data_IF_000972050324
#
_entry.id   IF_000972050324
#
_cell.length_a   1.000
_cell.length_b   1.000
_cell.length_c   1.000
_cell.angle_alpha   90.00
_cell.angle_beta   90.00
_cell.angle_gamma   90.00
#
_symmetry.space_group_name_H-M   'P 1'
#
loop_
_entity.id
_entity.type
_entity.pdbx_description
1 polymer ?
#
# COMPACT_ATOMS: atom_id res chain seq x y z
N UNK A 1 62.85 -20.89 -17.75
CA UNK A 1 62.01 -19.71 -18.13
C UNK A 1 60.81 -20.34 -19.28
N UNK A 2 59.65 -21.20 -18.79
CA UNK A 2 58.62 -21.24 -20.00
C UNK A 2 57.90 -20.30 -19.66
N UNK A 3 57.12 -19.15 -20.74
CA UNK A 3 55.67 -18.85 -20.47
C UNK A 3 54.60 -19.59 -20.74
N UNK A 4 53.61 -19.26 -19.03
CA UNK A 4 52.55 -19.06 -19.06
C UNK A 4 51.39 -18.55 -20.03
N UNK A 5 50.84 -19.37 -20.92
CA UNK A 5 49.81 -18.81 -21.79
C UNK A 5 48.36 -19.06 -21.14
N UNK A 6 48.26 -17.75 -21.01
CA UNK A 6 46.56 -17.22 -20.07
C UNK A 6 45.74 -17.77 -21.38
N UNK A 7 44.78 -18.64 -20.94
CA UNK A 7 44.02 -19.03 -22.25
C UNK A 7 42.74 -17.77 -21.42
N UNK A 8 42.55 -17.06 -22.25
CA UNK A 8 41.26 -16.23 -22.29
C UNK A 8 40.53 -17.16 -23.19
N UNK A 9 39.10 -17.62 -22.13
CA UNK A 9 37.81 -18.10 -22.46
C UNK A 9 36.94 -17.10 -22.78
N UNK A 10 36.84 -16.81 -23.90
CA UNK A 10 36.46 -16.04 -24.64
C UNK A 10 34.32 -16.38 -24.03
N UNK A 11 34.15 -16.29 -23.05
CA UNK A 11 32.55 -16.68 -23.33
C UNK A 11 31.93 -15.68 -24.12
N UNK A 12 31.72 -16.06 -25.25
CA UNK A 12 30.27 -15.61 -26.04
C UNK A 12 29.42 -16.00 -25.88
N UNK A 13 29.15 -14.42 -24.89
CA UNK A 13 27.49 -14.77 -24.53
C UNK A 13 26.64 -14.53 -26.26
N UNK A 14 26.04 -15.59 -26.09
CA UNK A 14 25.11 -15.82 -27.41
C UNK A 14 23.92 -14.98 -26.69
N UNK A 15 23.19 -13.51 -26.70
CA UNK A 15 22.57 -13.04 -26.67
C UNK A 15 21.38 -13.67 -27.66
N UNK A 16 20.54 -15.21 -27.30
CA UNK A 16 19.46 -15.88 -27.98
C UNK A 16 18.56 -14.30 -28.07
N UNK A 17 18.45 -14.25 -29.38
CA UNK A 17 17.81 -13.47 -29.82
C UNK A 17 16.08 -13.99 -29.44
N UNK A 18 16.20 -13.60 -28.21
CA UNK A 18 14.74 -14.72 -27.82
C UNK A 18 13.56 -13.37 -29.10
N UNK A 19 13.06 -14.60 -29.63
CA UNK A 19 12.11 -13.73 -30.62
C UNK A 19 10.77 -13.17 -29.90
N UNK A 20 10.88 -12.24 -29.49
CA UNK A 20 9.83 -11.34 -28.97
C UNK A 20 8.92 -11.43 -30.39
N UNK A 21 7.42 -11.65 -29.75
CA UNK A 21 6.45 -11.27 -30.90
C UNK A 21 5.42 -9.62 -30.59
N UNK A 22 5.50 -8.95 -31.40
CA UNK A 22 4.79 -7.68 -30.94
C UNK A 22 3.49 -8.50 -31.81
N UNK A 23 2.38 -7.84 -30.56
CA UNK A 23 0.90 -8.55 -30.59
C UNK A 23 0.45 -6.88 -30.08
N UNK A 24 -0.84 -6.74 -31.36
CA UNK A 24 -2.25 -5.05 -31.08
C UNK A 24 -1.67 -4.77 -32.70
N UNK A 25 -2.64 -3.87 -33.18
CA UNK A 25 -3.10 -3.15 -31.87
C UNK A 25 -4.18 -4.05 -31.01
N UNK A 26 -4.24 -3.67 -29.86
CA UNK A 26 -5.29 -3.97 -28.89
C UNK A 26 -6.47 -3.89 -29.28
N UNK A 27 -7.73 -5.15 -29.34
CA UNK A 27 -8.91 -4.20 -29.77
C UNK A 27 -9.76 -4.95 -28.46
N UNK A 28 -10.70 -4.37 -28.18
CA UNK A 28 -12.03 -4.56 -27.67
C UNK A 28 -13.18 -4.86 -27.51
N UNK A 29 -13.56 -5.58 -26.83
CA UNK A 29 -14.85 -6.48 -27.18
C UNK A 29 -15.85 -6.01 -27.81
N UNK A 30 -15.89 -4.53 -27.88
CA UNK A 30 -16.89 -3.98 -28.22
C UNK A 30 -16.17 -3.34 -29.67
N UNK A 31 -15.49 -3.76 -30.41
CA UNK A 31 -14.44 -3.48 -31.62
C UNK A 31 -14.29 -2.24 -31.57
N UNK A 32 -13.45 -1.51 -30.73
CA UNK A 32 -12.86 -0.43 -30.30
C UNK A 32 -11.46 -0.58 -30.25
N UNK A 33 -10.11 0.41 -30.95
CA UNK A 33 -9.04 -0.17 -30.32
C UNK A 33 -9.03 0.22 -28.99
N UNK A 34 -7.76 -0.38 -27.65
CA UNK A 34 -7.11 -0.25 -26.55
C UNK A 34 -5.76 1.05 -26.87
N UNK A 35 -6.49 2.21 -26.61
CA UNK A 35 -5.27 3.12 -26.64
C UNK A 35 -4.76 3.70 -25.34
N UNK A 36 -3.34 4.01 -25.98
CA UNK A 36 -2.44 5.17 -24.73
C UNK A 36 -2.62 6.65 -24.58
N UNK A 37 -2.09 7.12 -23.65
CA UNK A 37 -2.07 8.62 -23.33
C UNK A 37 -2.17 9.48 -24.65
N UNK A 38 -1.83 9.03 -25.84
CA UNK A 38 -1.51 10.02 -26.64
C UNK A 38 -2.76 9.67 -27.98
N UNK A 39 -3.59 8.91 -27.82
CA UNK A 39 -4.07 8.38 -28.49
C UNK A 39 -3.95 7.12 -29.29
N UNK A 40 -2.83 6.62 -29.13
CA UNK A 40 -1.59 5.76 -29.82
C UNK A 40 -2.57 4.28 -29.82
N UNK A 41 -2.44 3.20 -30.45
CA UNK A 41 -2.23 1.79 -30.45
C UNK A 41 -1.88 1.15 -29.34
N UNK A 42 -1.82 0.48 -28.36
CA UNK A 42 -1.24 -0.06 -27.71
C UNK A 42 -1.00 -1.62 -28.32
N UNK A 43 0.45 -1.61 -28.41
CA UNK A 43 1.43 -3.00 -29.00
C UNK A 43 1.77 -3.63 -27.53
N UNK A 44 2.11 -4.60 -27.49
CA UNK A 44 2.87 -5.55 -26.42
C UNK A 44 3.70 -6.78 -26.94
N UNK A 45 4.99 -6.85 -26.29
CA UNK A 45 6.03 -7.73 -27.06
C UNK A 45 5.91 -8.92 -25.97
N UNK A 46 5.04 -10.13 -26.29
CA UNK A 46 5.12 -11.54 -26.25
C UNK A 46 6.47 -12.29 -26.15
N UNK A 47 7.07 -12.68 -25.55
CA UNK A 47 8.16 -14.11 -24.81
C UNK A 47 7.16 -15.52 -25.15
N UNK A 48 7.24 -15.81 -26.56
CA UNK A 48 6.79 -17.39 -26.73
C UNK A 48 7.58 -18.48 -25.62
N UNK A 49 8.40 -18.10 -24.52
CA UNK A 49 8.85 -19.07 -24.26
C UNK A 49 8.48 -19.04 -22.63
N UNK A 50 7.55 -17.26 -22.52
CA UNK A 50 6.93 -17.30 -21.14
C UNK A 50 6.73 -18.64 -20.58
N UNK A 51 6.31 -18.62 -19.35
CA UNK A 51 5.68 -19.90 -18.66
C UNK A 51 4.80 -18.76 -17.92
N UNK A 52 3.76 -19.71 -17.33
CA UNK A 52 2.73 -19.23 -15.69
C UNK A 52 3.64 -19.52 -14.71
N UNK A 53 3.46 -18.13 -13.92
CA UNK A 53 4.37 -18.22 -12.73
C UNK A 53 3.26 -18.69 -11.92
N UNK A 54 4.38 -19.37 -10.41
CA UNK A 54 4.12 -19.61 -9.23
C UNK A 54 3.33 -17.78 -8.74
N UNK A 55 2.94 -18.00 -7.70
CA UNK A 55 2.59 -16.38 -6.92
C UNK A 55 3.98 -15.81 -6.43
N UNK A 56 4.73 -16.85 -5.94
CA UNK A 56 5.77 -16.36 -5.26
C UNK A 56 6.68 -15.80 -6.56
N UNK A 57 7.01 -16.01 -7.60
CA UNK A 57 7.76 -15.97 -9.01
C UNK A 57 7.28 -14.49 -9.05
N UNK A 58 5.86 -14.61 -9.33
CA UNK A 58 5.01 -13.10 -9.41
C UNK A 58 5.61 -11.94 -8.11
N UNK A 59 5.84 -12.34 -7.18
CA UNK A 59 6.22 -11.38 -5.75
C UNK A 59 7.59 -11.01 -6.14
N UNK A 60 8.14 -11.96 -6.57
CA UNK A 60 9.83 -11.76 -6.77
C UNK A 60 10.41 -11.00 -7.82
N UNK A 61 9.35 -11.43 -8.71
CA UNK A 61 9.40 -10.20 -10.03
C UNK A 61 9.38 -8.54 -9.32
N UNK A 62 8.26 -8.42 -9.15
CA UNK A 62 7.34 -7.12 -8.65
C UNK A 62 8.13 -6.03 -7.79
N UNK A 63 9.08 -6.89 -6.87
CA UNK A 63 9.71 -6.64 -5.47
C UNK A 63 11.19 -5.84 -6.48
N UNK A 64 11.71 -6.32 -7.72
CA UNK A 64 12.54 -5.64 -8.82
C UNK A 64 12.07 -4.98 -9.48
N UNK A 65 10.51 -4.74 -10.23
CA UNK A 65 10.41 -4.17 -11.34
C UNK A 65 10.54 -2.93 -10.80
N UNK A 66 10.88 -1.79 -11.37
CA UNK A 66 10.75 -0.62 -11.16
C UNK A 66 9.16 0.49 -11.90
N UNK A 67 8.32 -0.25 -12.62
CA UNK A 67 7.61 0.17 -13.60
C UNK A 67 6.54 1.19 -12.07
N UNK A 68 6.40 0.88 -11.10
CA UNK A 68 5.72 1.73 -10.56
C UNK A 68 6.29 2.83 -9.70
N UNK A 69 7.59 2.89 -9.90
CA UNK A 69 8.37 4.21 -9.81
C UNK A 69 8.19 5.32 -10.53
N UNK A 70 7.91 4.71 -11.97
CA UNK A 70 7.48 6.06 -12.83
C UNK A 70 6.04 7.20 -12.38
N UNK A 71 6.59 8.35 -12.61
CA UNK A 71 5.48 9.72 -11.94
C UNK A 71 3.78 8.94 -13.24
N UNK A 72 2.55 8.97 -12.61
CA UNK A 72 1.45 9.25 -13.41
C UNK A 72 1.29 10.57 -14.20
N UNK A 73 1.68 10.85 -15.47
CA UNK A 73 1.31 11.89 -16.05
C UNK A 73 0.20 12.02 -16.84
N UNK A 74 -0.90 12.57 -16.83
CA UNK A 74 -2.30 12.76 -17.64
C UNK A 74 -1.95 13.40 -19.18
N UNK A 75 -2.29 12.22 -19.50
CA UNK A 75 -2.22 12.87 -21.43
C UNK A 75 -0.79 12.22 -21.48
N UNK A 76 0.38 11.42 -21.00
CA UNK A 76 1.58 11.12 -21.42
C UNK A 76 1.91 10.04 -20.78
N UNK A 77 1.42 9.53 -19.60
CA UNK A 77 1.81 8.18 -18.93
C UNK A 77 1.00 8.01 -17.92
N UNK A 78 0.20 6.90 -18.11
CA UNK A 78 -1.10 6.87 -17.56
C UNK A 78 -1.57 5.12 -17.44
N UNK A 79 -2.71 4.99 -16.71
CA UNK A 79 -2.65 3.44 -16.52
C UNK A 79 -2.02 2.15 -17.64
N UNK A 80 -2.48 3.01 -18.68
CA UNK A 80 -2.45 2.16 -19.75
C UNK A 80 -0.86 2.01 -20.38
N UNK A 81 -0.15 2.74 -20.03
CA UNK A 81 1.73 2.76 -20.55
C UNK A 81 2.32 2.28 -18.62
N UNK A 82 1.93 2.52 -18.17
CA UNK A 82 2.09 1.23 -16.67
C UNK A 82 1.56 -0.22 -17.12
N UNK A 83 0.35 -0.09 -17.67
CA UNK A 83 0.57 -1.88 -17.55
C UNK A 83 0.97 -2.04 -18.51
N UNK A 84 1.10 -1.74 -19.78
CA UNK A 84 2.41 -1.79 -21.29
C UNK A 84 3.71 -2.60 -20.94
N UNK A 85 4.45 -1.37 -19.93
CA UNK A 85 5.48 -1.19 -19.73
C UNK A 85 5.55 -2.67 -18.48
N UNK A 86 5.04 -3.12 -17.44
CA UNK A 86 4.73 -4.42 -16.41
C UNK A 86 4.88 -5.28 -17.27
N UNK A 87 4.03 -5.62 -18.44
CA UNK A 87 4.09 -6.74 -19.53
C UNK A 87 5.11 -6.92 -19.86
N UNK A 88 5.57 -5.83 -20.55
CA UNK A 88 7.08 -6.57 -21.76
C UNK A 88 8.36 -6.54 -20.55
N UNK A 89 8.16 -6.03 -19.31
CA UNK A 89 8.97 -6.56 -18.54
C UNK A 89 8.92 -7.72 -17.66
N UNK A 90 7.78 -8.11 -17.75
CA UNK A 90 6.95 -9.37 -17.16
C UNK A 90 7.70 -10.87 -18.26
N UNK A 91 7.39 -10.65 -19.39
CA UNK A 91 7.47 -11.04 -20.45
C UNK A 91 9.24 -11.51 -20.70
N UNK A 92 9.89 -10.09 -20.74
CA UNK A 92 11.09 -10.05 -20.83
C UNK A 92 11.70 -10.91 -19.40
N UNK A 93 11.35 -11.33 -18.38
CA UNK A 93 11.38 -11.65 -17.41
C UNK A 93 11.23 -13.10 -17.64
N UNK A 94 10.31 -13.66 -18.59
CA UNK A 94 9.98 -15.27 -18.47
C UNK A 94 8.86 -15.62 -17.98
N UNK A 95 8.40 -14.27 -17.45
CA UNK A 95 7.25 -14.58 -16.69
C UNK A 95 5.36 -13.91 -17.77
N UNK A 96 4.53 -15.38 -18.15
CA UNK A 96 3.36 -14.86 -18.77
C UNK A 96 2.85 -13.83 -18.61
N UNK A 97 2.10 -13.00 -18.58
CA UNK A 97 1.23 -11.82 -18.43
C UNK A 97 0.15 -11.33 -19.24
N UNK A 98 -0.79 -11.02 -19.26
CA UNK A 98 -1.42 -10.16 -19.31
C UNK A 98 -1.91 -8.90 -19.42
N UNK A 99 -1.87 -8.40 -20.36
CA UNK A 99 -2.62 -6.84 -19.92
C UNK A 99 -4.26 -6.72 -19.99
N UNK A 100 -4.72 -5.93 -18.88
CA UNK A 100 -5.71 -6.36 -18.42
C UNK A 100 -6.51 -4.73 -18.15
N UNK A 101 -8.09 -4.80 -19.28
CA UNK A 101 -8.55 -3.74 -18.89
C UNK A 101 -9.94 -3.07 -18.09
N UNK A 102 -10.26 -2.88 -17.38
CA UNK A 102 -11.62 -2.79 -17.08
C UNK A 102 -12.53 -1.67 -16.85
N UNK A 103 -13.62 -1.95 -17.08
CA UNK A 103 -14.68 -0.58 -17.24
C UNK A 103 -15.11 -0.65 -15.79
N UNK A 104 -15.26 0.73 -15.53
CA UNK A 104 -16.57 1.14 -14.44
C UNK A 104 -18.02 0.78 -14.92
N UNK A 105 -18.78 1.29 -13.95
CA UNK A 105 -20.60 1.32 -14.09
C UNK A 105 -20.58 3.17 -14.84
N UNK A 106 -19.45 3.72 -14.01
CA UNK A 106 -19.06 5.48 -14.43
C UNK A 106 -17.82 5.80 -14.22
N UNK A 107 -17.49 6.89 -15.13
CA UNK A 107 -16.33 7.26 -15.05
C UNK A 107 -15.49 6.41 -16.04
N UNK A 108 -14.46 7.21 -16.12
CA UNK A 108 -13.16 6.16 -16.99
C UNK A 108 -13.20 5.17 -16.69
N UNK A 109 -12.74 4.25 -17.64
CA UNK A 109 -11.80 3.01 -17.24
C UNK A 109 -10.44 2.72 -16.34
N UNK A 110 -9.81 1.47 -16.64
CA UNK A 110 -8.43 1.72 -16.05
C UNK A 110 -7.62 0.24 -16.75
N UNK A 111 -6.68 0.47 -16.53
CA UNK A 111 -5.25 -0.55 -16.90
C UNK A 111 -4.52 -1.02 -16.39
N UNK A 112 -4.62 -2.24 -16.21
CA UNK A 112 -3.41 -3.50 -15.06
C UNK A 112 -3.32 -4.72 -15.88
N UNK A 113 -2.76 -5.49 -15.09
CA UNK A 113 -1.98 -6.63 -15.18
C UNK A 113 -2.69 -7.48 -14.49
N UNK A 114 -2.39 -9.20 -15.42
CA UNK A 114 -2.68 -10.38 -14.78
C UNK A 114 -1.73 -10.97 -14.96
N UNK A 115 -1.38 -12.18 -13.91
CA UNK A 115 -0.47 -13.40 -14.01
C UNK A 115 -1.55 -14.51 -14.03
N UNK A 116 -1.38 -15.66 -14.73
CA UNK A 116 -1.94 -16.95 -14.43
C UNK A 116 -1.62 -18.09 -13.63
N UNK A 117 -1.35 -17.63 -12.52
CA UNK A 117 -0.43 -18.29 -11.69
C UNK A 117 -0.31 -20.43 -11.62
N UNK A 118 0.23 -20.54 -11.05
CA UNK A 118 0.25 -22.06 -10.68
C UNK A 118 -0.57 -22.67 -9.92
N UNK A 119 -0.87 -21.70 -9.20
CA UNK A 119 -1.32 -21.95 -7.22
C UNK A 119 -2.24 -21.58 -6.96
N UNK A 120 -2.42 -19.84 -7.51
CA UNK A 120 -3.48 -18.95 -7.11
C UNK A 120 -4.70 -19.07 -8.03
N UNK A 121 -4.51 -19.66 -9.52
CA UNK A 121 -5.24 -18.85 -10.94
C UNK A 121 -4.81 -17.66 -11.19
N UNK A 122 -5.98 -16.86 -11.90
CA UNK A 122 -5.64 -15.75 -12.02
C UNK A 122 -5.25 -14.65 -11.06
N UNK A 123 -4.27 -13.59 -10.54
CA UNK A 123 -4.15 -12.86 -10.22
C UNK A 123 -3.53 -11.61 -10.78
N UNK A 124 -4.28 -10.72 -10.41
CA UNK A 124 -4.57 -9.48 -10.85
C UNK A 124 -3.20 -7.87 -10.16
N UNK A 125 -2.58 -7.69 -10.87
CA UNK A 125 -1.26 -6.46 -10.60
C UNK A 125 -1.95 -5.22 -10.84
N UNK A 126 -1.92 -4.27 -10.20
CA UNK A 126 -1.64 -2.82 -10.37
C UNK A 126 -0.60 -2.49 -9.65
N UNK A 127 0.24 -1.53 -10.78
CA UNK A 127 1.59 -0.78 -10.97
C UNK A 127 1.68 0.89 -10.80
N UNK A 128 0.51 1.30 -11.04
CA UNK A 128 0.06 2.70 -11.53
C UNK A 128 0.73 3.36 -10.60
N UNK A 129 1.50 4.41 -10.62
CA UNK A 129 2.36 4.97 -9.40
C UNK A 129 1.61 6.23 -9.76
N UNK A 130 1.72 7.42 -8.58
CA UNK A 130 0.93 8.59 -8.11
C UNK A 130 1.12 9.68 -9.41
N UNK A 131 0.04 10.58 -8.75
CA UNK A 131 0.43 11.82 -9.05
C UNK A 131 1.11 12.56 -8.55
N UNK A 132 1.68 12.42 -7.41
CA UNK A 132 2.44 13.17 -5.85
C UNK A 132 3.85 13.81 -6.71
N UNK A 133 4.35 14.77 -6.06
CA UNK A 133 6.00 14.99 -6.90
C UNK A 133 6.51 14.50 -5.76
N UNK A 134 6.15 14.27 -4.49
CA UNK A 134 6.63 13.60 -3.22
C UNK A 134 7.86 12.12 -3.61
N UNK A 135 8.78 12.04 -2.88
CA UNK A 135 9.50 10.36 -3.17
C UNK A 135 8.55 10.06 -2.34
N UNK A 136 7.83 8.79 -2.88
CA UNK A 136 6.60 8.10 -2.10
C UNK A 136 7.68 6.72 -1.41
N UNK A 137 6.82 6.57 -0.89
CA UNK A 137 7.35 4.89 -0.13
C UNK A 137 6.85 3.67 -1.48
N UNK A 138 8.16 3.71 -2.13
CA UNK A 138 8.39 2.78 -3.20
C UNK A 138 6.95 1.50 -3.42
N UNK A 139 6.95 0.75 -1.87
CA UNK A 139 5.85 -0.17 -2.39
C UNK A 139 4.30 -0.21 -1.91
N UNK A 140 4.08 1.31 -1.98
CA UNK A 140 2.55 1.43 -2.33
C UNK A 140 2.37 1.29 -3.65
N UNK A 141 2.85 1.48 -4.77
CA UNK A 141 2.13 1.30 -6.12
C UNK A 141 2.49 0.06 -6.37
N UNK A 142 3.12 -0.76 -5.74
CA UNK A 142 3.14 -2.47 -6.90
C UNK A 142 1.95 -3.06 -5.44
N UNK A 143 1.18 -3.07 -6.24
CA UNK A 143 0.01 -3.70 -5.62
C UNK A 143 -0.87 -5.12 -6.27
N UNK A 144 -1.50 -5.80 -5.25
CA UNK A 144 -2.48 -7.07 -6.16
C UNK A 144 -3.76 -6.15 -5.80
N UNK A 145 -4.51 -6.44 -6.99
CA UNK A 145 -5.34 -6.04 -7.52
C UNK A 145 -6.64 -6.76 -7.29
N UNK A 146 -7.72 -6.07 -6.69
CA UNK A 146 -8.82 -7.16 -6.69
C UNK A 146 -10.07 -6.67 -7.43
N UNK A 147 -10.65 -7.45 -8.18
CA UNK A 147 -11.30 -7.10 -9.34
C UNK A 147 -12.47 -8.10 -9.30
N UNK A 148 -14.05 -7.92 -9.16
CA UNK A 148 -15.24 -8.75 -9.49
C UNK A 148 -16.20 -7.90 -9.64
N UNK A 149 -16.78 -8.12 -11.22
CA UNK A 149 -17.71 -7.57 -11.40
C UNK A 149 -18.80 -7.24 -10.43
N UNK A 150 -19.89 -5.93 -10.31
CA UNK A 150 -20.61 -5.22 -9.99
C UNK A 150 -19.84 -5.08 -8.10
N UNK A 151 -18.68 -5.56 -8.11
CA UNK A 151 -17.59 -4.58 -6.95
C UNK A 151 -16.96 -3.51 -7.35
N UNK A 152 -17.15 -2.35 -6.16
CA UNK A 152 -15.60 -1.56 -5.96
C UNK A 152 -14.37 -2.36 -6.60
N UNK A 153 -13.36 -1.51 -7.15
CA UNK A 153 -12.35 -1.97 -7.43
C UNK A 153 -11.59 -1.35 -6.66
N UNK A 154 -10.44 -2.72 -6.38
CA UNK A 154 -9.54 -2.73 -4.70
C UNK A 154 -8.53 -2.91 -4.88
N UNK A 155 -7.40 -2.52 -4.25
CA UNK A 155 -5.92 -3.10 -4.53
C UNK A 155 -5.10 -2.85 -3.10
N UNK A 156 -4.04 -4.00 -2.76
CA UNK A 156 -3.44 -3.88 -1.23
C UNK A 156 -2.41 -3.91 -1.90
N UNK A 157 -1.26 -3.13 -1.03
CA UNK A 157 0.26 -3.15 -1.46
C UNK A 157 0.70 -4.25 -0.94
N UNK A 158 1.82 -4.87 -1.82
CA UNK A 158 2.48 -6.02 -1.60
C UNK A 158 3.41 -6.32 -0.07
N UNK A 159 3.32 -4.91 1.00
CA UNK A 159 3.46 -4.63 1.79
C UNK A 159 2.57 -5.83 2.69
N UNK A 160 1.31 -5.61 2.66
CA UNK A 160 0.43 -6.20 3.39
C UNK A 160 0.83 -7.82 3.37
N UNK A 161 0.94 -8.12 5.18
CA UNK A 161 1.21 -9.78 5.07
C UNK A 161 -0.04 -10.87 4.71
N UNK A 162 0.06 -11.55 4.68
CA UNK A 162 -0.89 -12.44 4.46
C UNK A 162 -1.82 -12.48 2.94
N UNK A 163 -1.50 -11.97 2.17
CA UNK A 163 -2.12 -11.68 1.01
C UNK A 163 -2.64 -12.80 0.58
N UNK A 164 -4.11 -12.77 0.28
CA UNK A 164 -4.86 -13.85 -0.64
C UNK A 164 -5.12 -13.22 -1.72
N UNK A 165 -4.45 -13.80 -3.10
CA UNK A 165 -4.34 -12.65 -4.04
C UNK A 165 -5.62 -12.56 -4.92
N UNK A 166 -6.58 -13.98 -4.65
CA UNK A 166 -7.65 -14.17 -5.65
C UNK A 166 -8.99 -13.86 -5.14
N UNK A 167 -9.01 -13.61 -3.51
CA UNK A 167 -10.47 -13.93 -3.47
C UNK A 167 -10.66 -12.81 -2.49
N UNK A 168 -11.64 -11.87 -3.04
CA UNK A 168 -12.27 -9.58 -3.08
C UNK A 168 -12.48 -9.90 -1.91
N UNK A 169 -13.07 -10.91 -0.89
CA UNK A 169 -13.43 -11.46 0.46
C UNK A 169 -11.92 -10.51 1.49
N UNK A 170 -10.71 -11.06 1.03
CA UNK A 170 -9.41 -10.56 1.55
C UNK A 170 -9.49 -8.77 1.74
N UNK A 171 -9.58 -8.88 0.13
CA UNK A 171 -9.85 -7.44 0.50
C UNK A 171 -10.76 -6.28 1.26
N UNK A 172 -11.78 -7.34 1.39
CA UNK A 172 -12.94 -6.61 2.41
C UNK A 172 -12.39 -6.18 3.64
N UNK A 173 -11.94 -8.02 3.87
CA UNK A 173 -11.61 -7.85 5.57
C UNK A 173 -10.16 -6.89 5.90
N UNK A 174 -9.89 -6.19 5.15
CA UNK A 174 -8.60 -5.24 5.13
C UNK A 174 -9.20 -3.83 5.42
N UNK A 175 -10.50 -4.07 4.47
CA UNK A 175 -11.04 -2.94 4.12
C UNK A 175 -11.70 -2.50 5.49
N UNK A 176 -12.53 -3.63 6.27
CA UNK A 176 -12.75 -3.71 7.66
C UNK A 176 -11.53 -2.78 8.90
N UNK A 177 -10.78 -3.77 8.91
CA UNK A 177 -9.27 -3.47 9.65
C UNK A 177 -9.34 -2.13 9.47
N UNK A 178 -9.36 -0.90 8.40
CA UNK A 178 -8.90 0.29 8.17
C UNK A 178 -9.96 1.12 8.89
N UNK A 179 -11.39 0.86 8.39
CA UNK A 179 -12.28 1.72 9.32
C UNK A 179 -12.45 1.49 10.23
N UNK A 180 -11.94 0.36 10.76
CA UNK A 180 -11.79 0.45 12.66
C UNK A 180 -10.51 1.38 13.09
N UNK A 181 -9.95 1.18 12.36
CA UNK A 181 -8.48 1.68 12.60
C UNK A 181 -9.03 3.08 12.60
N UNK A 182 -9.80 3.93 11.51
CA UNK A 182 -9.87 5.27 11.18
C UNK A 182 -10.57 5.84 12.37
N UNK A 183 -12.06 5.09 13.11
CA UNK A 183 -12.82 4.92 14.11
C UNK A 183 -11.95 5.48 15.53
N UNK A 184 -11.14 4.23 15.87
CA UNK A 184 -10.65 4.37 16.87
C UNK A 184 -9.44 5.38 16.98
N UNK A 185 -8.90 5.90 15.72
CA UNK A 185 -8.15 7.34 16.02
C UNK A 185 -8.65 8.48 16.52
N UNK A 186 -9.81 8.56 15.72
CA UNK A 186 -10.71 10.02 16.69
C UNK A 186 -11.00 9.41 18.05
N UNK A 187 -11.22 8.24 18.45
CA UNK A 187 -11.45 8.29 20.03
C UNK A 187 -10.01 8.21 20.67
N UNK A 188 -9.13 8.18 19.97
CA UNK A 188 -7.96 8.41 20.82
C UNK A 188 -7.14 9.78 20.38
N UNK A 189 -7.74 10.32 19.77
CA UNK A 189 -7.59 12.17 19.68
C UNK A 189 -8.04 13.20 21.02
N UNK A 190 -9.80 11.92 21.16
CA UNK A 190 -10.46 12.71 22.12
C UNK A 190 -9.95 12.65 23.39
N UNK A 191 -9.45 11.29 23.93
CA UNK A 191 -8.87 10.95 24.43
C UNK A 191 -7.54 11.82 25.19
N UNK A 192 -6.63 11.85 24.25
CA UNK A 192 -5.56 12.65 24.50
C UNK A 192 -5.76 14.01 25.13
N UNK A 193 -6.61 14.61 24.47
CA UNK A 193 -7.17 15.99 24.52
C UNK A 193 -7.55 16.31 26.10
N UNK A 194 -8.38 14.91 26.67
CA UNK A 194 -8.67 14.97 27.98
C UNK A 194 -7.79 14.83 29.10
N UNK A 195 -6.92 13.30 28.64
CA UNK A 195 -5.78 13.30 29.14
C UNK A 195 -4.94 14.95 29.40
N UNK A 196 -4.50 15.93 28.36
CA UNK A 196 -3.05 16.79 28.26
C UNK A 196 -4.62 18.31 29.09
N UNK A 197 -5.92 18.15 29.11
CA UNK A 197 -6.60 19.05 30.08
C UNK A 197 -6.28 18.34 31.54
N UNK A 198 -6.50 17.40 31.80
CA UNK A 198 -6.07 16.87 33.41
C UNK A 198 -4.60 17.42 33.44
N UNK A 199 -3.47 16.72 33.00
CA UNK A 199 -2.16 17.07 32.79
C UNK A 199 -2.26 18.65 33.46
N UNK A 200 -2.36 19.50 32.54
CA UNK A 200 -2.79 20.74 32.69
C UNK A 200 -3.35 21.14 33.79
N UNK A 201 -4.40 21.20 33.99
CA UNK A 201 -4.97 21.45 35.25
C UNK A 201 -4.02 20.89 37.19
N UNK A 202 -3.47 19.60 36.54
CA UNK A 202 -2.81 18.92 37.55
C UNK A 202 -1.31 20.20 38.18
N UNK A 203 -0.45 20.39 36.89
CA UNK A 203 0.34 21.70 36.52
C UNK A 203 0.13 22.70 37.22
N UNK A 204 -0.79 23.24 36.90
CA UNK A 204 -1.60 24.84 37.74
C UNK A 204 -1.34 24.44 39.16
N UNK A 205 -1.97 23.57 39.85
CA UNK A 205 -2.87 23.15 41.30
C UNK A 205 -1.47 22.87 41.90
N UNK A 206 0.20 21.99 40.89
CA UNK A 206 1.19 22.33 42.13
C UNK A 206 1.91 23.58 41.93
N UNK A 207 1.99 24.56 41.10
CA UNK A 207 2.36 25.41 41.01
C UNK A 207 1.50 26.53 42.47
N UNK A 208 0.45 26.08 42.53
CA UNK A 208 -0.36 27.04 43.76
C UNK A 208 0.36 25.89 44.80
N UNK A 209 0.95 25.16 45.01
CA UNK A 209 1.13 24.62 46.23
C UNK A 209 2.52 24.98 46.54
N UNK A 210 3.19 25.45 45.88
CA UNK A 210 4.40 26.38 46.15
C UNK A 210 3.69 27.43 46.61
N UNK A 211 2.91 27.96 47.07
CA UNK A 211 2.33 29.69 47.47
C UNK A 211 2.30 28.76 49.07
N UNK A 212 2.15 27.85 49.28
CA UNK A 212 1.49 27.18 50.52
C UNK A 212 2.48 26.97 52.07
N UNK A 213 3.64 27.16 51.15
CA UNK A 213 4.94 26.97 52.39
C UNK A 213 5.73 28.55 53.16
N UNK A 214 4.80 29.32 53.45
CA UNK A 214 5.77 30.99 53.55
C UNK A 214 5.29 30.97 54.96
N UNK A 215 4.83 30.00 55.35
CA UNK A 215 5.15 30.69 57.08
C UNK A 215 4.32 29.39 57.78
N UNK A 216 3.83 30.35 59.51
CA UNK A 216 3.99 28.80 60.34
C UNK A 216 2.04 28.61 60.36
N UNK A 217 2.11 27.54 60.09
CA UNK A 217 0.61 26.90 60.05
C UNK A 217 -0.08 25.90 61.66
N UNK A 218 -1.07 26.27 62.22
CA UNK A 218 -1.84 25.53 62.97
C UNK A 218 -1.76 24.12 62.53
N UNK A 219 -2.21 23.11 63.76
CA UNK A 219 -2.25 21.81 63.30
C UNK A 219 -2.86 21.57 62.66
N UNK A 220 -4.13 21.92 62.82
CA UNK A 220 -5.23 21.78 61.65
C UNK A 220 -5.15 22.08 60.29
N UNK A 221 -4.55 23.51 59.87
CA UNK A 221 -4.72 23.56 59.19
C UNK A 221 -3.07 22.76 57.93
N UNK A 222 -1.93 22.15 59.32
CA UNK A 222 -1.26 21.36 58.63
C UNK A 222 -1.96 19.86 58.33
N UNK A 223 -2.98 19.56 58.84
CA UNK A 223 -4.25 18.16 58.58
C UNK A 223 -4.84 18.33 57.03
N UNK A 224 -4.91 19.91 57.38
CA UNK A 224 -5.92 20.05 56.09
C UNK A 224 -5.00 19.90 54.57
N UNK A 225 -3.79 20.28 54.78
CA UNK A 225 -2.80 20.81 53.41
C UNK A 225 -2.38 19.52 53.37
N UNK A 226 -1.99 18.10 54.48
CA UNK A 226 -1.24 16.98 54.08
C UNK A 226 -2.52 16.05 53.45
N UNK A 227 -4.30 16.66 53.59
CA UNK A 227 -4.98 15.71 53.02
C UNK A 227 -4.84 15.86 51.58
N UNK A 228 -4.83 17.59 51.16
CA UNK A 228 -4.89 18.05 49.80
C UNK A 228 -3.30 17.72 49.00
N UNK A 229 -2.52 17.27 49.75
CA UNK A 229 -1.22 16.89 49.27
C UNK A 229 -1.47 15.04 48.35
N UNK A 230 -2.22 14.55 49.67
CA UNK A 230 -2.34 13.42 49.23
C UNK A 230 -3.60 12.83 48.17
N UNK A 231 -4.71 13.84 48.46
CA UNK A 231 -5.68 13.89 47.15
C UNK A 231 -4.95 13.89 45.64
N UNK A 232 -3.96 15.27 45.86
CA UNK A 232 -3.46 15.43 44.79
C UNK A 232 -2.31 14.34 44.08
N UNK A 233 -1.74 13.73 44.71
CA UNK A 233 -0.67 12.35 44.57
C UNK A 233 -1.56 11.22 43.85
N UNK A 234 -2.65 10.94 44.92
CA UNK A 234 -3.98 10.04 44.13
C UNK A 234 -4.56 10.75 42.72
N UNK A 235 -4.48 11.92 41.86
CA UNK A 235 -5.09 12.20 41.05
C UNK A 235 -3.96 11.94 40.25
N UNK A 236 -2.46 12.66 40.58
CA UNK A 236 -1.34 12.31 39.20
C UNK A 236 -0.91 10.95 39.68
N UNK A 237 -1.26 10.17 40.28
CA UNK A 237 -1.09 8.32 40.15
C UNK A 237 -2.37 7.97 39.12
N UNK A 238 -3.45 8.32 38.94
CA UNK A 238 -4.27 8.03 38.32
C UNK A 238 -4.02 8.47 36.56
N UNK A 239 -3.41 9.65 36.43
CA UNK A 239 -2.98 10.01 35.98
C UNK A 239 -2.28 9.35 35.03
N UNK A 240 -1.17 9.42 35.52
CA UNK A 240 0.23 8.55 35.12
C UNK A 240 -0.36 6.80 34.06
N UNK A 241 -1.34 6.45 35.40
CA UNK A 241 -1.80 4.99 34.85
C UNK A 241 -2.88 5.07 33.41
N UNK A 242 -3.36 6.30 33.50
CA UNK A 242 -4.55 6.58 32.25
C UNK A 242 -3.33 6.66 31.05
N UNK A 243 -2.28 6.88 31.52
CA UNK A 243 -1.16 7.20 30.05
C UNK A 243 -0.84 6.27 29.78
N UNK A 244 -0.31 6.00 30.44
CA UNK A 244 0.39 4.19 30.52
C UNK A 244 -0.93 3.43 29.43
N UNK A 245 -2.06 3.15 29.91
CA UNK A 245 -3.19 2.26 29.41
C UNK A 245 -3.69 3.28 28.05
N UNK A 246 -3.34 4.64 27.55
CA UNK A 246 -3.61 5.56 26.36
C UNK A 246 -2.00 5.15 25.28
N UNK A 247 -0.90 4.54 25.68
CA UNK A 247 0.01 4.72 25.03
C UNK A 247 -0.04 3.33 24.77
N UNK A 248 -0.29 2.18 25.18
CA UNK A 248 -0.79 0.89 24.72
C UNK A 248 -1.90 1.10 24.03
N UNK A 249 -2.92 1.18 23.74
CA UNK A 249 -3.96 1.66 22.82
C UNK A 249 -2.87 2.67 21.59
N UNK A 250 -2.28 3.54 21.65
CA UNK A 250 -1.52 3.78 20.43
C UNK A 250 -0.52 3.24 19.69
N UNK A 251 -0.16 2.13 20.86
CA UNK A 251 0.77 1.22 20.32
C UNK A 251 -0.18 0.09 19.46
N UNK A 252 -1.03 0.00 19.84
CA UNK A 252 -1.74 -1.18 18.86
C UNK A 252 -2.47 -0.49 17.72
N UNK A 253 -2.91 0.74 17.41
CA UNK A 253 -3.12 1.13 16.49
C UNK A 253 -2.11 1.13 15.16
N UNK A 254 -0.97 2.03 15.61
CA UNK A 254 0.19 2.15 14.97
C UNK A 254 0.66 0.92 14.45
N UNK A 255 0.47 -0.49 15.21
CA UNK A 255 0.62 -1.84 14.43
C UNK A 255 -0.44 -1.98 13.16
N UNK A 256 -1.88 -1.91 13.31
CA UNK A 256 -2.65 -1.89 12.18
C UNK A 256 -1.98 -0.59 10.97
N UNK A 257 -1.71 0.05 11.68
CA UNK A 257 -1.21 1.53 10.64
C UNK A 257 -0.43 1.17 10.09
N UNK A 258 0.83 0.31 10.21
CA UNK A 258 1.94 -0.29 9.27
C UNK A 258 1.47 -1.33 8.32
N UNK A 259 0.65 -2.23 8.93
CA UNK A 259 0.15 -3.14 7.77
C UNK A 259 -1.15 -2.69 6.94
N UNK A 260 -1.83 -1.38 7.04
CA UNK A 260 -2.58 -0.53 5.74
C UNK A 260 -2.09 0.38 5.49
N UNK A 261 -0.85 0.44 5.47
CA UNK A 261 -0.36 1.64 4.50
C UNK A 261 -0.42 2.55 3.39
N UNK A 262 -1.56 1.71 3.23
CA UNK A 262 -1.99 2.37 1.39
C UNK A 262 -3.87 2.41 1.24
N UNK A 263 -4.26 3.13 1.75
CA UNK A 263 -5.82 3.58 1.35
C UNK A 263 -5.43 4.21 -0.17
N UNK A 264 -6.16 3.59 -1.00
CA UNK A 264 -5.84 3.91 -3.00
C UNK A 264 -7.07 4.12 -2.75
N UNK A 265 -7.67 5.50 -3.17
CA UNK A 265 -8.68 5.80 -3.20
C UNK A 265 -8.85 5.79 -4.98
N UNK A 266 -9.63 5.02 -5.53
CA UNK A 266 -10.24 4.81 -6.95
C UNK A 266 -11.30 5.05 -7.00
N UNK A 267 -11.61 5.12 -8.43
CA UNK A 267 -13.23 5.36 -8.87
C UNK A 267 -14.14 4.32 -7.78
N UNK A 268 -15.10 5.05 -7.08
CA UNK A 268 -15.82 4.21 -6.09
C UNK A 268 -16.57 3.33 -6.87
N UNK A 269 -16.94 3.62 -8.27
CA UNK A 269 -18.30 3.02 -9.13
C UNK A 269 -17.46 1.56 -9.43
N UNK A 270 -18.74 0.48 -9.48
CA UNK A 270 -18.28 -0.99 -9.55
C UNK A 270 -17.60 -1.15 -10.62
N UNK A 271 -16.94 -2.00 -10.64
CA UNK A 271 -16.52 -2.75 -11.85
C UNK A 271 -17.63 -3.74 -13.07
N UNK A 272 -17.74 -2.99 -14.06
CA UNK A 272 -18.63 -3.37 -14.87
C UNK A 272 -17.87 -4.46 -15.91
N UNK A 273 -17.00 -4.61 -16.37
CA UNK A 273 -16.55 -5.55 -17.60
C UNK A 273 -14.99 -5.64 -16.88
N UNK A 274 -14.20 -7.01 -17.20
CA UNK A 274 -12.74 -6.75 -17.39
C UNK A 274 -12.96 -7.61 -18.62
N UNK A 275 -11.99 -7.09 -19.42
CA UNK A 275 -11.05 -8.22 -20.28
C UNK A 275 -9.65 -8.04 -20.31
N UNK A 276 -8.97 -8.98 -21.17
CA UNK A 276 -7.49 -9.61 -20.84
C UNK A 276 -7.38 -10.50 -22.16
N UNK A 277 -6.05 -9.63 -22.33
CA UNK A 277 -5.01 -10.15 -23.42
C UNK A 277 -3.90 -10.98 -22.94
N UNK A 278 -4.15 -12.15 -23.15
CA UNK A 278 -3.31 -12.81 -22.60
C UNK A 278 -2.10 -13.25 -23.93
N UNK A 279 -0.70 -13.43 -23.67
CA UNK A 279 -0.16 -14.61 -24.82
C UNK A 279 -0.44 -15.27 -25.54
N UNK A 280 -0.63 -15.61 -26.63
CA UNK A 280 -0.86 -16.87 -27.06
C UNK A 280 -0.03 -17.94 -26.69
#
# INVERSE_FOLDING_TARGET
>A
MRPFALLFICFSCHAQNLGFEQVGPLINQDGSRLVGSAQEPVYLHNNPAAHDPSFDEVLAFLRKDETHEYRYTPKKFMCTEFAAMLHDHAEQAGLRCALVSIQFTQGEGHALDAFKTTDYGVVYVDCTGSLSKEPQLLDVYNTIAYIEPGKPYGRLPLSVGGIDPNHYSHYEKVMHLWDYEEERSKDLEEERKGLDERNRSLEREKGQFAQFNRGPVSPEQADQIQSTIRDFNARVTALKKAQEAFNAKVASINKIQLTLRCKYEMNPAPVKTIEAWWPN
#
